data_IF_821430906013
#
_entry.id   IF_821430906013
#
_cell.length_a   1.000
_cell.length_b   1.000
_cell.length_c   1.000
_cell.angle_alpha   90.00
_cell.angle_beta   90.00
_cell.angle_gamma   90.00
#
_symmetry.space_group_name_H-M   'P 1'
#
loop_
_entity.id
_entity.type
_entity.pdbx_description
1 polymer ?
#
# COMPACT_ATOMS: atom_id res chain seq x y z
N UNK A 1 2.36 -11.31 11.13
CA UNK A 1 1.31 -11.82 9.77
C UNK A 1 0.13 -10.47 9.45
N UNK A 2 0.28 -9.90 8.48
CA UNK A 2 -0.10 -8.91 7.70
C UNK A 2 -0.95 -9.69 6.85
N UNK A 3 -2.19 -8.63 6.79
CA UNK A 3 -3.22 -8.77 5.85
C UNK A 3 -3.22 -8.27 4.49
N UNK A 4 -4.03 -9.21 3.78
CA UNK A 4 -3.70 -8.58 2.20
C UNK A 4 -4.10 -7.17 2.03
N UNK A 5 -3.51 -6.56 1.35
CA UNK A 5 -4.42 -5.39 0.82
C UNK A 5 -5.59 -5.55 -0.22
N UNK A 6 -6.34 -4.73 -0.43
CA UNK A 6 -7.94 -4.75 -1.06
C UNK A 6 -6.84 -3.46 -2.36
N UNK A 7 -6.61 -3.89 -3.48
CA UNK A 7 -6.44 -2.96 -4.55
C UNK A 7 -7.21 -2.79 -5.84
N UNK A 8 -7.69 -2.00 -5.68
CA UNK A 8 -8.82 -1.68 -6.97
C UNK A 8 -7.67 -0.83 -8.10
N UNK A 9 -8.21 -1.10 -9.14
CA UNK A 9 -7.56 -0.60 -10.60
C UNK A 9 -8.67 -0.86 -11.72
N UNK A 10 -8.72 1.02 -11.77
CA UNK A 10 -9.80 1.31 -12.72
C UNK A 10 -9.29 1.83 -13.96
N UNK A 11 -9.21 1.54 -15.31
CA UNK A 11 -8.45 1.60 -16.77
C UNK A 11 -9.69 2.68 -17.50
N UNK A 12 -8.87 4.19 -17.64
CA UNK A 12 -9.87 4.95 -18.19
C UNK A 12 -8.89 5.18 -19.47
N UNK A 13 -9.10 4.81 -20.34
CA UNK A 13 -8.35 5.06 -21.95
C UNK A 13 -6.70 4.51 -21.81
N UNK A 14 -5.96 4.76 -21.45
CA UNK A 14 -4.67 4.78 -21.07
C UNK A 14 -4.31 4.70 -19.79
N UNK A 15 -5.02 5.56 -18.51
CA UNK A 15 -4.78 6.09 -17.29
C UNK A 15 -5.78 4.55 -16.48
N UNK A 16 -4.37 4.12 -15.81
CA UNK A 16 -4.89 3.56 -14.56
C UNK A 16 -5.30 4.46 -13.39
N UNK A 17 -6.33 4.71 -13.10
CA UNK A 17 -6.60 5.28 -11.53
C UNK A 17 -6.50 3.67 -10.36
N UNK A 18 -5.56 4.12 -9.66
CA UNK A 18 -5.29 2.84 -8.54
C UNK A 18 -5.91 3.05 -7.02
N UNK A 19 -6.13 2.72 -6.27
CA UNK A 19 -6.47 2.55 -5.20
C UNK A 19 -6.44 1.62 -4.29
N UNK A 20 -5.36 1.47 -3.05
CA UNK A 20 -4.84 0.51 -2.15
C UNK A 20 -5.41 0.98 -0.75
N UNK A 21 -6.08 -0.35 -0.40
CA UNK A 21 -6.18 0.04 1.34
C UNK A 21 -5.53 -0.60 1.34
N UNK A 22 -5.00 -0.75 2.78
CA UNK A 22 -3.98 -1.08 3.59
C UNK A 22 -4.22 -1.63 5.05
N UNK A 23 -4.36 -2.74 4.92
CA UNK A 23 -4.22 -3.62 7.05
C UNK A 23 -3.28 -3.15 7.79
N UNK A 24 -2.99 -2.23 8.74
CA UNK A 24 -1.80 -1.79 8.78
C UNK A 24 -2.29 -1.34 10.21
N UNK A 25 -1.41 -1.23 11.68
CA UNK A 25 -1.85 -0.72 12.99
C UNK A 25 -1.65 0.62 12.72
N UNK A 26 0.22 0.67 12.37
CA UNK A 26 0.08 2.46 12.00
C UNK A 26 0.38 3.02 13.11
N UNK A 27 0.87 2.42 14.11
CA UNK A 27 1.26 2.77 15.51
C UNK A 27 2.19 4.12 15.59
N UNK A 28 2.43 5.09 16.70
CA UNK A 28 2.92 6.10 16.55
C UNK A 28 4.27 6.48 17.40
N UNK A 29 3.95 5.06 18.33
CA UNK A 29 4.89 5.11 19.57
C UNK A 29 4.40 5.89 20.70
N UNK A 30 2.55 6.64 21.01
CA UNK A 30 2.26 6.92 21.83
C UNK A 30 1.29 6.75 22.61
N UNK A 31 0.94 5.74 22.27
CA UNK A 31 -0.32 4.78 22.46
C UNK A 31 -0.15 4.01 23.07
N UNK A 32 -0.59 4.25 24.61
CA UNK A 32 -0.66 3.39 25.54
C UNK A 32 -1.52 2.01 25.37
N UNK A 33 -1.08 0.56 26.02
CA UNK A 33 -2.07 -0.41 26.06
C UNK A 33 -2.86 -0.55 27.02
N UNK A 34 -3.48 -1.50 27.51
CA UNK A 34 -4.53 -1.73 28.77
C UNK A 34 -3.88 -1.65 30.21
N UNK A 35 -2.73 -2.15 30.08
CA UNK A 35 -1.72 -2.47 30.98
C UNK A 35 -0.56 -1.03 31.48
N UNK A 36 -1.15 -0.12 30.29
CA UNK A 36 0.19 1.36 31.08
C UNK A 36 1.46 1.31 29.88
N UNK A 37 1.42 0.12 29.43
CA UNK A 37 2.71 0.12 28.42
C UNK A 37 2.44 0.87 27.12
N UNK A 38 4.13 1.30 26.75
CA UNK A 38 3.61 2.54 25.24
C UNK A 38 3.77 1.02 24.31
N UNK A 39 3.00 1.32 23.31
CA UNK A 39 3.04 0.08 22.14
C UNK A 39 4.03 1.22 21.08
N UNK A 40 4.62 0.02 20.90
CA UNK A 40 6.30 0.31 20.18
C UNK A 40 5.44 0.98 19.13
N UNK A 41 6.30 1.78 18.21
CA UNK A 41 6.39 2.54 17.13
C UNK A 41 6.44 1.22 15.59
N UNK A 42 5.25 1.40 14.72
CA UNK A 42 4.81 0.80 13.54
C UNK A 42 4.49 0.84 12.90
N UNK A 43 4.76 1.43 11.69
CA UNK A 43 4.45 2.01 10.57
C UNK A 43 4.92 1.49 9.75
N UNK A 44 4.18 1.63 8.13
CA UNK A 44 4.36 1.54 6.84
C UNK A 44 5.39 2.89 6.12
N UNK A 45 6.80 2.46 5.81
CA UNK A 45 7.61 3.44 5.43
C UNK A 45 7.79 3.51 4.41
N UNK A 46 7.12 2.21 3.28
CA UNK A 46 7.65 2.28 2.20
C UNK A 46 6.35 2.08 1.48
N UNK A 47 5.78 2.09 0.40
CA UNK A 47 5.05 1.54 -0.63
C UNK A 47 5.57 2.23 -1.88
N UNK A 48 5.61 0.69 -2.87
CA UNK A 48 6.33 0.11 -3.88
C UNK A 48 5.18 -0.09 -4.99
N UNK A 49 4.79 0.32 -6.02
CA UNK A 49 3.90 -0.27 -7.41
C UNK A 49 4.90 -0.67 -8.24
N UNK A 50 4.70 -1.71 -9.05
CA UNK A 50 5.35 -2.41 -10.21
C UNK A 50 4.28 -2.88 -11.23
N UNK A 51 4.51 -2.46 -12.64
CA UNK A 51 3.51 -2.75 -13.80
C UNK A 51 4.23 -3.77 -14.23
N UNK A 52 3.98 -4.93 -14.77
CA UNK A 52 4.54 -6.25 -14.98
C UNK A 52 5.79 -5.97 -14.62
N UNK A 53 6.40 -5.62 -13.69
CA UNK A 53 7.25 -6.22 -12.65
C UNK A 53 8.18 -5.13 -12.66
N UNK A 54 7.88 -4.17 -13.33
CA UNK A 54 8.50 -2.53 -13.72
C UNK A 54 8.10 -1.46 -12.48
N UNK A 55 9.20 -1.12 -11.75
CA UNK A 55 8.63 0.23 -10.68
C UNK A 55 8.29 0.99 -10.79
N UNK A 56 6.74 1.54 -10.78
CA UNK A 56 6.07 2.44 -11.93
C UNK A 56 5.80 3.60 -10.58
N UNK A 57 5.99 3.41 -9.21
CA UNK A 57 5.65 4.41 -8.36
C UNK A 57 6.57 4.06 -7.23
N UNK A 58 6.81 4.74 -6.34
CA UNK A 58 7.29 4.84 -4.60
C UNK A 58 6.63 5.86 -4.16
N UNK A 59 6.59 5.66 -2.95
CA UNK A 59 6.33 6.51 -1.75
C UNK A 59 7.37 6.00 -0.52
N UNK A 60 7.36 7.04 0.34
CA UNK A 60 7.75 6.92 1.53
C UNK A 60 6.70 7.95 2.64
N UNK A 61 6.50 7.24 3.97
CA UNK A 61 5.02 7.06 4.62
C UNK A 61 5.46 7.84 5.69
N UNK A 62 5.36 8.12 6.41
CA UNK A 62 5.30 8.84 8.05
C UNK A 62 4.46 8.04 8.92
N UNK A 63 4.57 8.41 10.11
CA UNK A 63 3.68 7.75 11.39
C UNK A 63 2.55 8.27 11.55
N UNK A 64 3.34 9.57 10.50
CA UNK A 64 1.44 10.41 10.93
C UNK A 64 -0.09 10.01 10.19
N UNK A 65 0.33 8.99 9.03
CA UNK A 65 -0.59 8.00 8.54
C UNK A 65 -1.91 7.50 9.31
N UNK A 66 -2.87 7.82 8.81
CA UNK A 66 -3.71 7.06 9.95
C UNK A 66 -3.92 5.29 9.88
N UNK A 67 -3.86 4.87 11.07
CA UNK A 67 -4.28 3.33 10.85
C UNK A 67 -5.29 3.25 9.34
N UNK A 68 -4.97 1.43 9.01
CA UNK A 68 -5.65 1.03 7.82
C UNK A 68 -5.39 1.91 6.62
N UNK A 69 -4.21 2.77 6.38
CA UNK A 69 -4.25 3.86 5.06
C UNK A 69 -4.98 3.41 3.31
N UNK A 70 -5.33 4.29 3.06
CA UNK A 70 -5.88 4.46 1.86
C UNK A 70 -4.63 5.06 0.67
N UNK A 71 -4.25 4.59 0.28
CA UNK A 71 -3.35 5.23 -0.92
C UNK A 71 -3.71 5.62 -2.13
N UNK A 72 -3.65 6.45 -3.34
CA UNK A 72 -4.84 6.49 -4.47
C UNK A 72 -3.07 7.26 -5.29
N UNK A 73 -3.41 6.47 -6.07
CA UNK A 73 -2.16 6.74 -7.46
C UNK A 73 -2.72 6.97 -9.24
N UNK A 74 -2.35 7.44 -10.03
CA UNK A 74 -2.87 7.50 -11.16
C UNK A 74 -1.70 6.83 -12.21
N UNK A 75 -1.35 6.10 -12.90
CA UNK A 75 -0.68 5.54 -13.92
C UNK A 75 -0.81 5.74 -15.06
N UNK A 76 0.21 6.42 -16.10
CA UNK A 76 -0.21 6.42 -17.65
C UNK A 76 0.28 5.30 -18.44
N UNK A 77 -0.11 5.09 -19.51
CA UNK A 77 -0.07 3.69 -20.37
C UNK A 77 -0.17 2.19 -20.12
N UNK A 78 -0.76 2.18 -18.63
CA UNK A 78 -1.57 0.54 -18.71
C UNK A 78 -2.68 0.32 -19.69
N UNK A 79 -2.70 -0.97 -19.79
CA UNK A 79 -3.66 -1.68 -20.59
C UNK A 79 -3.97 -2.52 -19.85
N UNK A 80 -5.62 -3.20 -20.27
CA UNK A 80 -5.81 -4.44 -19.48
C UNK A 80 -4.83 -5.49 -19.73
N UNK A 81 -5.23 -6.34 -18.96
CA UNK A 81 -4.15 -7.87 -19.16
C UNK A 81 -2.78 -7.42 -17.69
N UNK A 82 -2.45 -6.00 -18.23
CA UNK A 82 -0.93 -5.65 -16.81
C UNK A 82 -1.45 -6.36 -15.96
N UNK A 83 -0.11 -6.93 -14.88
CA UNK A 83 -0.20 -7.18 -13.64
C UNK A 83 0.39 -5.75 -12.92
N UNK A 84 -0.47 -5.37 -11.74
CA UNK A 84 -0.27 -4.61 -10.76
C UNK A 84 0.08 -5.52 -9.57
N UNK A 85 1.00 -4.77 -9.02
CA UNK A 85 1.92 -5.67 -7.65
C UNK A 85 2.14 -4.26 -6.94
N UNK A 86 1.65 -4.23 -5.52
CA UNK A 86 1.86 -3.17 -4.66
C UNK A 86 2.30 -3.64 -3.19
N UNK A 87 3.72 -3.41 -3.25
CA UNK A 87 4.80 -3.77 -1.79
C UNK A 87 4.63 -3.01 -0.74
N UNK A 88 4.44 -2.90 0.46
CA UNK A 88 4.84 -2.09 1.54
C UNK A 88 5.67 -2.98 2.46
N UNK A 89 6.24 -1.70 3.17
CA UNK A 89 7.75 -2.07 4.07
C UNK A 89 7.40 -1.59 4.68
N UNK A 90 7.55 -1.74 6.43
CA UNK A 90 7.17 -1.32 7.31
C UNK A 90 8.71 -1.07 8.30
N UNK A 91 8.40 -0.33 9.51
CA UNK A 91 10.05 -0.02 10.15
C UNK A 91 10.27 -1.34 10.90
N UNK A 92 9.51 -2.47 11.31
CA UNK A 92 9.93 -3.26 12.33
C UNK A 92 10.44 -4.83 10.84
N UNK A 93 10.54 -4.47 9.85
CA UNK A 93 10.64 -5.55 8.46
C UNK A 93 9.86 -5.89 8.08
N UNK A 94 8.64 -6.11 8.28
CA UNK A 94 7.42 -6.52 7.52
C UNK A 94 7.33 -6.27 6.53
N UNK A 95 6.51 -6.83 5.18
CA UNK A 95 6.60 -6.38 3.93
C UNK A 95 5.91 -6.95 3.54
N UNK A 96 4.97 -6.71 3.13
CA UNK A 96 3.37 -7.21 2.20
C UNK A 96 3.06 -6.84 0.18
N UNK A 97 3.22 -8.21 -0.29
CA UNK A 97 3.03 -7.78 -1.80
C UNK A 97 2.01 -8.02 -1.73
N UNK A 98 0.95 -7.49 -2.76
CA UNK A 98 -0.20 -8.03 -3.02
C UNK A 98 -0.08 -7.67 -4.78
N UNK A 99 -0.85 -8.35 -6.00
CA UNK A 99 -0.81 -8.50 -6.98
C UNK A 99 -2.29 -8.64 -7.83
N UNK A 100 -2.76 -7.52 -8.62
CA UNK A 100 -3.87 -7.68 -9.06
C UNK A 100 -3.84 -7.79 -10.71
N UNK A 101 -4.53 -8.17 -11.40
CA UNK A 101 -4.38 -8.02 -13.02
C UNK A 101 -5.41 -7.08 -13.44
N UNK A 102 -5.22 -5.82 -14.01
CA UNK A 102 -6.06 -4.66 -14.59
C UNK A 102 -7.07 -4.96 -15.54
N UNK A 103 -8.32 -5.27 -15.39
CA UNK A 103 -9.31 -5.23 -16.23
C UNK A 103 -9.77 -3.85 -17.09
N UNK A 104 -10.26 -4.35 -18.09
CA UNK A 104 -10.53 -4.05 -19.38
C UNK A 104 -12.02 -2.86 -18.68
N UNK A 105 -11.56 -1.68 -18.65
CA UNK A 105 -12.70 -0.68 -18.38
C UNK A 105 -13.26 -0.30 -17.14
#
# INVERSE_FOLDING_TARGET
>A
MSDPMKIRAKLDGDILDVRVLMAHPMETGQRKDASGNVIPLHFIQTITAQLNGKPVFQAETSQAVSRNPVFGFKLKGAKAGDKLAVTWVDNKGDKRTDEISVGAG
#
